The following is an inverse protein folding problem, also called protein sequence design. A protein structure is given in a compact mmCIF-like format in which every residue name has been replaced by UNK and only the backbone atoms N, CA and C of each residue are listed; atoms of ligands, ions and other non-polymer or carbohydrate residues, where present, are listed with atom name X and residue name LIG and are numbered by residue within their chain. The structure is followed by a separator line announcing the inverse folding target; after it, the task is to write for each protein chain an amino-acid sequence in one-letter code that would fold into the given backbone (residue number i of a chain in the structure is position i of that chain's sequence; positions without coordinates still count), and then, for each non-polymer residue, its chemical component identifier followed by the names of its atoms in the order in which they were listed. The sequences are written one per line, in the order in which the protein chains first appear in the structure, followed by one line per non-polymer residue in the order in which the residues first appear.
data_IF_435204251764
#
_entry.id   IF_435204251764
#
_cell.length_a   1.000
_cell.length_b   1.000
_cell.length_c   1.000
_cell.angle_alpha   90.00
_cell.angle_beta   90.00
_cell.angle_gamma   90.00
#
_symmetry.space_group_name_H-M   'P 1'
#
loop_
_entity.id
_entity.type
_entity.pdbx_description
1 polymer ?
#
# COMPACT_ATOMS: atom_id res chain seq x y z
N UNK A 1 47.53 16.92 9.60
CA UNK A 1 45.99 17.79 9.68
C UNK A 1 45.18 16.98 9.86
N UNK A 2 44.50 16.56 11.56
CA UNK A 2 44.03 15.97 11.54
C UNK A 2 42.16 16.01 11.18
N UNK A 3 41.70 15.08 10.39
CA UNK A 3 40.05 15.06 10.19
C UNK A 3 39.08 15.42 11.52
N UNK A 4 38.43 15.53 11.63
CA UNK A 4 37.95 15.60 12.77
C UNK A 4 36.88 15.35 12.20
N UNK A 5 36.61 13.29 12.03
CA UNK A 5 35.35 12.70 11.72
C UNK A 5 33.89 13.20 12.69
N UNK A 6 33.15 14.49 12.09
CA UNK A 6 31.47 14.06 12.35
C UNK A 6 31.37 12.74 12.48
N UNK A 7 30.38 12.54 14.06
CA UNK A 7 29.74 11.54 13.96
C UNK A 7 29.22 10.88 12.99
N UNK A 8 28.47 9.73 12.59
CA UNK A 8 28.51 9.34 11.64
C UNK A 8 27.07 9.29 11.11
N UNK A 9 26.31 9.80 12.16
CA UNK A 9 24.86 10.00 12.21
C UNK A 9 24.43 11.29 13.36
N UNK A 10 23.28 12.11 13.40
CA UNK A 10 22.93 12.97 14.02
C UNK A 10 21.43 12.46 14.64
N UNK A 11 21.63 12.54 15.88
CA UNK A 11 20.84 12.12 16.68
C UNK A 11 19.36 13.24 16.86
N UNK A 12 18.68 12.80 16.59
CA UNK A 12 17.45 13.66 16.53
C UNK A 12 17.11 14.07 17.86
N UNK A 13 16.20 15.27 18.47
CA UNK A 13 16.63 15.79 19.60
C UNK A 13 15.47 15.17 20.45
N UNK A 14 15.65 14.61 21.65
CA UNK A 14 14.11 13.97 22.04
C UNK A 14 12.86 14.52 22.15
N UNK A 15 12.65 15.38 22.32
CA UNK A 15 11.84 16.11 22.00
C UNK A 15 10.47 15.83 20.98
N UNK A 16 11.42 15.71 19.48
CA UNK A 16 10.45 14.89 18.39
C UNK A 16 9.53 14.34 18.71
N UNK A 17 9.57 12.98 20.18
CA UNK A 17 9.11 11.49 20.32
C UNK A 17 8.12 12.26 20.79
N UNK A 18 6.99 12.74 20.73
CA UNK A 18 5.73 12.97 21.45
C UNK A 18 4.68 11.35 21.40
N UNK A 19 4.02 11.05 22.48
CA UNK A 19 2.75 10.15 22.71
C UNK A 19 1.85 10.07 22.21
N UNK A 20 1.72 11.76 22.20
CA UNK A 20 0.76 12.51 21.30
C UNK A 20 0.72 12.06 19.96
N UNK A 21 1.74 11.91 19.25
CA UNK A 21 1.50 11.44 17.67
C UNK A 21 1.56 10.50 17.24
N UNK A 22 1.42 8.88 18.78
CA UNK A 22 0.91 7.84 18.50
C UNK A 22 0.00 7.18 19.04
N UNK A 23 -1.19 7.26 18.12
CA UNK A 23 -2.75 6.48 18.20
C UNK A 23 -2.60 5.25 18.88
N UNK A 24 -1.99 4.68 19.18
CA UNK A 24 -1.85 3.15 19.65
C UNK A 24 -1.22 3.39 21.34
N UNK A 25 -0.15 4.67 21.54
CA UNK A 25 0.14 5.01 22.73
C UNK A 25 -0.61 5.51 23.64
N UNK A 26 -1.20 6.49 22.79
CA UNK A 26 -2.47 6.97 23.36
C UNK A 26 -3.34 6.37 24.02
N UNK A 27 -3.81 5.02 23.36
CA UNK A 27 -4.96 4.19 23.91
C UNK A 27 -4.27 3.32 24.96
N UNK A 28 -3.19 3.11 25.09
CA UNK A 28 -2.22 2.36 26.51
C UNK A 28 -2.16 3.24 27.35
N UNK A 29 -2.12 4.65 26.73
CA UNK A 29 -2.27 5.66 28.49
C UNK A 29 -3.50 5.79 28.62
N UNK A 30 -4.61 5.81 27.98
CA UNK A 30 -5.85 5.62 28.55
C UNK A 30 -6.16 4.69 29.41
N UNK A 31 -6.16 3.07 28.54
CA UNK A 31 -5.89 2.36 29.34
C UNK A 31 -5.71 1.98 30.43
N UNK A 32 -4.26 2.43 31.01
CA UNK A 32 -3.48 2.58 31.88
C UNK A 32 -4.45 3.31 32.78
N UNK A 33 -4.51 4.61 32.72
CA UNK A 33 -4.86 5.63 33.04
C UNK A 33 -6.89 5.46 33.90
N UNK A 34 -7.49 4.46 33.40
CA UNK A 34 -8.56 3.62 33.69
C UNK A 34 -8.24 3.26 34.63
N UNK A 35 -7.30 2.79 35.14
CA UNK A 35 -6.79 1.53 36.27
C UNK A 35 -5.99 2.24 37.15
N UNK A 36 -5.75 4.11 36.95
CA UNK A 36 -4.95 4.58 38.14
C UNK A 36 -3.12 4.56 37.56
N UNK A 37 -3.27 3.65 36.78
CA UNK A 37 -1.57 3.77 36.33
C UNK A 37 -1.11 4.50 35.20
N UNK A 38 0.26 4.97 35.21
CA UNK A 38 1.08 5.57 34.12
C UNK A 38 2.39 4.93 33.73
N UNK A 39 2.34 4.63 32.65
CA UNK A 39 3.76 3.81 32.07
C UNK A 39 4.69 4.92 31.74
N UNK A 40 5.96 4.99 32.39
CA UNK A 40 7.22 5.91 32.15
C UNK A 40 7.70 5.66 31.32
N UNK A 41 7.53 4.68 30.00
CA UNK A 41 8.36 4.00 28.55
C UNK A 41 7.57 4.61 27.77
N UNK A 42 6.40 5.05 27.49
CA UNK A 42 5.42 5.19 26.71
C UNK A 42 6.30 6.24 25.83
N UNK A 43 6.86 6.92 26.20
CA UNK A 43 7.63 8.33 25.28
C UNK A 43 9.13 7.68 24.89
N UNK A 44 9.60 6.87 25.44
CA UNK A 44 10.79 5.80 24.95
C UNK A 44 10.14 5.21 23.97
N UNK A 45 8.60 4.28 23.90
CA UNK A 45 8.75 3.54 22.60
C UNK A 45 7.98 4.54 21.51
N UNK A 46 7.60 5.67 21.19
CA UNK A 46 7.42 6.49 20.44
C UNK A 46 7.98 6.61 19.38
N UNK A 47 9.19 6.61 18.89
CA UNK A 47 10.04 6.93 17.83
C UNK A 47 9.82 5.36 17.01
N UNK A 48 9.70 3.93 17.76
CA UNK A 48 9.01 2.98 16.93
C UNK A 48 7.87 2.54 16.49
N UNK A 49 6.69 3.72 16.88
CA UNK A 49 5.12 3.26 16.44
C UNK A 49 4.99 4.89 15.89
N UNK A 50 5.93 5.87 15.61
CA UNK A 50 5.83 6.91 14.67
C UNK A 50 5.21 7.20 13.31
N UNK A 51 4.15 7.08 13.24
CA UNK A 51 3.30 7.10 11.59
C UNK A 51 3.99 7.80 10.44
N UNK A 52 4.71 8.64 10.95
CA UNK A 52 5.66 9.83 10.07
C UNK A 52 6.63 8.87 9.41
N UNK A 53 7.14 8.35 10.73
CA UNK A 53 8.51 7.69 9.50
C UNK A 53 8.23 6.24 9.47
N UNK A 54 7.56 5.38 9.78
CA UNK A 54 6.92 4.22 9.57
C UNK A 54 5.36 3.47 8.48
N UNK A 55 4.79 4.62 8.15
CA UNK A 55 4.20 4.88 8.17
C UNK A 55 2.55 4.00 8.52
N UNK A 56 1.48 4.43 8.33
CA UNK A 56 -0.07 3.85 8.93
C UNK A 56 -0.38 2.26 8.47
N UNK A 57 -0.82 1.18 8.78
CA UNK A 57 -1.21 -0.05 8.14
C UNK A 57 -1.54 0.23 6.99
N UNK A 58 -2.67 1.21 6.72
CA UNK A 58 -3.71 1.35 5.68
C UNK A 58 -2.53 1.38 4.59
N UNK A 59 -1.83 2.75 4.66
CA UNK A 59 -0.32 3.18 3.71
C UNK A 59 0.50 1.94 3.10
N UNK A 60 0.52 1.30 4.29
CA UNK A 60 1.46 0.06 4.06
C UNK A 60 0.70 -0.99 2.92
N UNK A 61 -0.80 -1.37 3.53
CA UNK A 61 -1.53 -2.46 2.39
C UNK A 61 -1.78 -1.56 0.84
N UNK A 62 -1.91 -0.37 1.22
CA UNK A 62 -2.17 0.30 -0.18
C UNK A 62 -1.13 0.43 -1.23
N UNK A 63 0.23 0.51 -0.65
CA UNK A 63 1.34 0.58 -1.14
C UNK A 63 1.80 -0.63 -1.40
N UNK A 64 1.28 -1.79 -0.61
CA UNK A 64 1.56 -2.95 -1.30
C UNK A 64 1.15 -3.55 -2.30
N UNK A 65 -0.95 -3.05 -2.40
CA UNK A 65 -1.69 -3.74 -3.48
C UNK A 65 -1.60 -3.08 -4.69
N UNK A 66 -1.24 -1.66 -4.92
CA UNK A 66 -1.19 -0.96 -6.09
C UNK A 66 0.43 -0.72 -5.85
N UNK A 67 1.03 -1.26 -5.73
CA UNK A 67 2.59 -1.03 -6.34
C UNK A 67 2.65 -1.43 -8.08
N UNK A 68 2.97 -0.65 -8.78
CA UNK A 68 3.25 -0.93 -9.76
C UNK A 68 2.14 -1.14 -11.07
N UNK A 69 1.33 -0.45 -10.10
CA UNK A 69 -0.50 -0.86 -10.97
C UNK A 69 -0.45 0.26 -11.87
N UNK A 70 0.09 1.51 -11.78
CA UNK A 70 0.47 2.65 -12.97
C UNK A 70 1.20 2.11 -13.97
N UNK A 71 2.66 1.58 -13.41
CA UNK A 71 3.30 1.41 -14.85
C UNK A 71 2.41 0.13 -15.70
N UNK A 72 1.88 -1.13 -14.83
CA UNK A 72 1.16 -1.72 -15.57
C UNK A 72 0.29 -1.52 -16.50
N UNK A 73 -0.26 -0.53 -15.81
CA UNK A 73 -2.36 0.00 -16.67
C UNK A 73 -1.52 1.07 -17.82
N UNK A 74 -0.40 1.44 -17.76
CA UNK A 74 0.35 2.33 -19.07
C UNK A 74 1.09 1.13 -20.02
N UNK A 75 1.68 0.27 -19.72
CA UNK A 75 2.14 -0.57 -20.67
C UNK A 75 0.81 -1.12 -21.41
N UNK A 76 -0.11 -1.84 -20.42
CA UNK A 76 -1.17 -2.50 -20.99
C UNK A 76 -1.99 -1.43 -22.27
N UNK A 77 -2.53 -0.45 -22.03
CA UNK A 77 -2.88 0.64 -22.73
C UNK A 77 -2.03 0.65 -24.01
N UNK A 78 -0.81 0.63 -24.11
CA UNK A 78 0.42 1.07 -24.95
C UNK A 78 0.15 -0.20 -25.93
N UNK A 79 0.31 -1.35 -24.93
CA UNK A 79 -0.21 -2.83 -25.99
C UNK A 79 -1.71 -2.83 -26.10
N UNK A 80 -2.53 -2.53 -26.13
CA UNK A 80 -3.72 -2.26 -26.95
C UNK A 80 -3.81 -1.60 -28.05
N UNK A 81 -3.15 -0.16 -27.74
CA UNK A 81 -2.95 0.35 -28.74
C UNK A 81 -1.89 0.13 -29.68
N UNK A 82 -1.14 -0.85 -29.95
CA UNK A 82 -0.32 -1.54 -30.90
C UNK A 82 -0.68 -2.61 -31.37
N UNK A 83 -1.64 -3.50 -30.62
CA UNK A 83 -2.86 -4.54 -31.20
C UNK A 83 -3.80 -4.20 -32.19
N UNK A 84 -4.22 -2.46 -31.99
CA UNK A 84 -5.30 -1.95 -32.63
C UNK A 84 -4.60 -1.45 -33.82
N UNK A 85 -3.36 -0.97 -33.91
CA UNK A 85 -2.94 -0.33 -35.38
C UNK A 85 -2.62 -1.59 -35.81
N UNK A 86 -2.19 -2.78 -35.22
CA UNK A 86 -1.44 -3.77 -36.31
C UNK A 86 -2.10 -4.60 -36.42
N UNK A 87 -4.10 -4.73 -36.50
CA UNK A 87 -4.70 -5.23 -36.35
C UNK A 87 -4.61 -6.48 -35.80
N UNK A 88 -3.65 -7.18 -34.59
CA UNK A 88 -3.34 -8.33 -34.48
C UNK A 88 -4.84 -8.14 -32.74
N UNK A 89 -6.08 -9.02 -34.21
CA UNK A 89 -7.23 -9.06 -33.34
C UNK A 89 -8.50 -9.08 -33.94
N UNK A 90 -8.26 -8.26 -35.48
CA UNK A 90 -9.45 -8.59 -36.53
C UNK A 90 -9.74 -10.02 -37.05
N UNK A 91 -9.11 -10.93 -36.75
CA UNK A 91 -9.34 -12.03 -37.36
C UNK A 91 -9.71 -13.09 -35.74
N UNK A 92 -9.89 -13.07 -34.90
CA UNK A 92 -10.11 -13.62 -33.35
C UNK A 92 -11.59 -13.49 -33.27
N UNK A 93 -12.66 -14.36 -34.31
CA UNK A 93 -13.69 -13.42 -33.59
C UNK A 93 -14.61 -14.68 -34.61
N UNK A 94 -14.74 -15.73 -34.53
CA UNK A 94 -15.27 -16.90 -34.93
C UNK A 94 -15.40 -18.13 -34.25
N UNK A 95 -16.12 -17.89 -33.17
CA UNK A 95 -16.78 -18.90 -32.27
C UNK A 95 -18.10 -18.98 -32.20
N UNK A 96 -18.60 -19.70 -33.64
CA UNK A 96 -19.71 -20.05 -34.53
C UNK A 96 -20.82 -21.00 -33.14
N UNK A 97 -21.46 -20.69 -32.46
CA UNK A 97 -22.28 -21.14 -31.22
C UNK A 97 -23.47 -21.73 -32.41
N UNK A 98 -22.76 -23.01 -32.98
CA UNK A 98 -24.27 -23.54 -33.97
C UNK A 98 -25.10 -24.23 -32.52
N UNK A 99 -26.04 -23.44 -32.49
CA UNK A 99 -27.17 -24.04 -31.64
C UNK A 99 -28.59 -24.64 -32.46
N UNK A 100 -28.05 -25.77 -33.30
CA UNK A 100 -28.76 -26.97 -34.23
C UNK A 100 -30.12 -27.39 -33.30
N UNK A 101 -31.73 -26.62 -33.03
CA UNK A 101 -32.73 -27.41 -32.30
C UNK A 101 -33.09 -27.06 -33.66
N UNK A 102 -33.16 -27.55 -34.58
CA UNK A 102 -35.06 -27.89 -35.46
C UNK A 102 -35.77 -28.95 -35.13
N UNK A 103 -36.67 -28.86 -34.15
CA UNK A 103 -37.72 -29.46 -33.87
C UNK A 103 -38.64 -29.83 -35.61
N UNK A 104 -38.30 -31.20 -35.66
CA UNK A 104 -39.67 -31.60 -36.96
C UNK A 104 -40.86 -32.00 -36.18
N UNK A 105 -41.44 -31.01 -35.77
CA UNK A 105 -43.02 -30.98 -36.08
C UNK A 105 -43.39 -30.84 -37.40
N UNK A 106 -44.21 -32.09 -37.83
CA UNK A 106 -45.45 -31.17 -38.89
C UNK A 106 -45.87 -32.54 -39.98
N UNK A 107 -46.86 -33.17 -39.26
CA UNK A 107 -48.43 -33.56 -40.20
C UNK A 107 -47.68 -34.78 -40.84
#
# INVERSE_FOLDING_TARGET
MGGHHGEPYTVPHPSVYKVENVPQLLEVKEALGRQGLSDPWLRNEAWRYEPNAFGTHASRLRTFMFRGLGIGFSLFLVTIGAEYALGIGKGQGDHGHGHGHDDKKEH
#
